data_IF_079305762992
#
_entry.id   IF_079305762992
#
_cell.length_a   1.000
_cell.length_b   1.000
_cell.length_c   1.000
_cell.angle_alpha   90.00
_cell.angle_beta   90.00
_cell.angle_gamma   90.00
#
_symmetry.space_group_name_H-M   'P 1'
#
loop_
_entity.id
_entity.type
_entity.pdbx_description
1 polymer ?
#
# COMPACT_ATOMS: atom_id res chain seq x y z
N UNK A 1 -23.74 15.32 -23.02
CA UNK A 1 -22.63 16.06 -22.32
C UNK A 1 -21.51 16.55 -23.24
N UNK A 2 -21.35 18.02 -22.94
CA UNK A 2 -19.93 19.02 -23.94
C UNK A 2 -19.18 17.54 -24.26
N UNK A 3 -18.59 18.13 -25.77
CA UNK A 3 -17.60 17.81 -26.20
C UNK A 3 -16.51 18.82 -26.37
N UNK A 4 -15.65 18.02 -25.93
CA UNK A 4 -14.17 19.16 -26.20
C UNK A 4 -13.12 18.11 -27.12
N UNK A 5 -12.37 19.15 -27.85
CA UNK A 5 -11.51 18.75 -28.69
C UNK A 5 -10.06 19.56 -28.25
N UNK A 6 -8.94 18.41 -27.50
CA UNK A 6 -7.99 18.87 -27.16
C UNK A 6 -7.03 18.38 -28.20
N UNK A 7 -6.26 19.41 -28.59
CA UNK A 7 -5.01 19.85 -29.31
C UNK A 7 -3.94 19.67 -28.48
N UNK A 8 -3.43 18.17 -28.46
CA UNK A 8 -2.09 17.48 -27.84
C UNK A 8 -1.04 16.98 -28.72
N UNK A 9 0.11 18.03 -27.98
CA UNK A 9 1.48 16.90 -28.73
C UNK A 9 1.77 15.67 -28.71
N UNK A 10 2.17 15.12 -29.78
CA UNK A 10 1.77 13.39 -29.66
C UNK A 10 2.73 13.03 -28.83
N UNK A 11 3.76 13.29 -28.25
CA UNK A 11 4.29 13.17 -27.03
C UNK A 11 3.68 12.59 -26.25
N UNK A 12 2.87 14.09 -25.51
CA UNK A 12 2.38 14.09 -24.65
C UNK A 12 0.71 13.13 -24.56
N UNK A 13 0.56 13.05 -25.48
CA UNK A 13 -0.50 11.68 -25.76
C UNK A 13 -0.10 10.45 -25.31
N UNK A 14 1.14 10.17 -26.24
CA UNK A 14 1.67 8.82 -26.12
C UNK A 14 1.77 8.62 -24.14
N UNK A 15 1.63 9.87 -23.55
CA UNK A 15 2.60 9.41 -22.11
C UNK A 15 1.51 9.33 -21.28
N UNK A 16 0.40 10.08 -21.86
CA UNK A 16 -1.25 9.79 -21.19
C UNK A 16 -1.68 8.54 -21.25
N UNK A 17 -1.79 8.32 -22.81
CA UNK A 17 -1.97 6.84 -23.01
C UNK A 17 -1.16 5.62 -22.28
N UNK A 18 0.15 5.73 -22.04
CA UNK A 18 1.21 4.61 -21.32
C UNK A 18 0.28 4.26 -19.91
N UNK A 19 0.16 6.42 -19.11
CA UNK A 19 -0.15 6.43 -18.06
C UNK A 19 -1.51 5.63 -17.72
N UNK A 20 -2.43 5.76 -18.60
CA UNK A 20 -4.29 5.24 -18.85
C UNK A 20 -3.95 3.62 -18.90
N UNK A 21 -2.99 3.17 -19.38
CA UNK A 21 -2.88 1.91 -19.62
C UNK A 21 -2.11 0.94 -18.14
N UNK A 22 -1.21 2.02 -17.85
CA UNK A 22 -0.49 1.30 -16.39
C UNK A 22 -1.75 1.36 -15.30
N UNK A 23 -2.43 2.31 -15.19
CA UNK A 23 -3.24 2.77 -14.30
C UNK A 23 -4.77 1.80 -14.60
N UNK A 24 -4.93 1.18 -15.93
CA UNK A 24 -6.45 0.43 -15.88
C UNK A 24 -7.51 1.34 -16.29
N UNK A 25 -6.91 2.38 -16.33
CA UNK A 25 -8.40 3.51 -16.61
C UNK A 25 -8.36 3.99 -18.07
N UNK A 26 -9.29 4.33 -18.32
CA UNK A 26 -9.44 5.21 -19.88
C UNK A 26 -9.30 6.54 -19.76
N UNK A 27 -8.72 6.78 -21.09
CA UNK A 27 -7.23 7.67 -20.95
C UNK A 27 -7.99 9.30 -20.82
N UNK A 28 -9.75 8.83 -21.40
CA UNK A 28 -10.56 10.33 -21.14
C UNK A 28 -10.58 10.50 -19.66
N UNK A 29 -10.94 9.44 -18.96
CA UNK A 29 -10.77 9.86 -17.04
C UNK A 29 -9.17 10.11 -16.51
N UNK A 30 -8.61 10.15 -17.18
CA UNK A 30 -7.20 10.52 -16.60
C UNK A 30 -7.20 11.69 -16.84
N UNK A 31 -7.49 12.48 -18.69
CA UNK A 31 -7.58 13.77 -18.28
C UNK A 31 -8.69 14.45 -17.76
N UNK A 32 -9.70 13.59 -17.29
CA UNK A 32 -10.48 14.63 -16.64
C UNK A 32 -9.71 14.98 -15.00
N UNK A 33 -9.32 13.96 -14.76
CA UNK A 33 -8.64 14.07 -13.44
C UNK A 33 -7.72 14.90 -13.42
N UNK A 34 -6.45 15.38 -14.25
CA UNK A 34 -6.02 15.94 -14.09
C UNK A 34 -6.02 17.23 -14.73
N UNK A 35 -7.64 18.00 -15.54
CA UNK A 35 -7.58 19.13 -15.78
C UNK A 35 -8.78 19.40 -14.20
N UNK A 36 -9.08 18.26 -13.84
CA UNK A 36 -10.11 18.44 -11.91
C UNK A 36 -8.88 19.15 -11.21
N UNK A 37 -7.53 18.30 -11.28
CA UNK A 37 -6.12 18.59 -10.27
C UNK A 37 -6.09 20.27 -10.28
N UNK A 38 -5.70 20.06 -11.73
CA UNK A 38 -5.32 21.69 -12.26
C UNK A 38 -6.36 22.78 -11.88
N UNK A 39 -7.48 22.44 -12.04
CA UNK A 39 -8.29 23.76 -11.68
C UNK A 39 -8.62 23.49 -9.63
N UNK A 40 -8.66 22.36 -8.91
CA UNK A 40 -8.47 22.45 -7.90
C UNK A 40 -7.18 23.29 -7.11
N UNK A 41 -6.16 23.06 -8.16
CA UNK A 41 -4.50 23.30 -7.43
C UNK A 41 -4.76 24.98 -7.96
N UNK A 42 -5.58 25.85 -9.10
CA UNK A 42 -5.85 27.27 -8.97
C UNK A 42 -6.62 27.66 -8.10
N UNK A 43 -8.06 26.82 -7.73
CA UNK A 43 -8.71 27.61 -6.76
C UNK A 43 -8.36 27.47 -5.19
N UNK A 44 -7.19 26.47 -4.76
CA UNK A 44 -6.80 26.88 -3.34
C UNK A 44 -5.22 27.50 -3.58
N UNK A 45 -5.23 28.13 -4.80
CA UNK A 45 -4.15 29.31 -4.65
C UNK A 45 -4.86 30.70 -3.84
N UNK A 46 -6.39 31.02 -4.59
CA UNK A 46 -7.07 32.20 -4.47
C UNK A 46 -7.89 31.77 -3.06
N UNK A 47 -8.25 31.07 -2.56
CA UNK A 47 -9.17 31.25 -1.54
C UNK A 47 -8.97 29.56 -0.72
N UNK A 48 -9.21 30.03 0.43
CA UNK A 48 -9.44 29.02 2.04
C UNK A 48 -8.85 27.68 2.04
N UNK A 49 -8.24 26.88 0.88
CA UNK A 49 -7.72 25.50 1.13
C UNK A 49 -7.03 24.93 2.19
N UNK A 50 -5.74 26.16 2.78
CA UNK A 50 -4.55 26.03 3.42
C UNK A 50 -5.41 25.10 5.09
N UNK A 51 -5.92 25.56 5.23
CA UNK A 51 -7.14 24.99 6.54
C UNK A 51 -7.27 23.67 6.30
N UNK A 52 -8.11 23.34 4.71
CA UNK A 52 -8.34 21.55 4.34
C UNK A 52 -7.46 20.99 4.22
N UNK A 53 -6.31 20.92 3.66
CA UNK A 53 -5.34 20.35 3.10
C UNK A 53 -4.42 19.81 4.43
N UNK A 54 -4.57 20.73 5.44
CA UNK A 54 -3.53 20.36 7.14
C UNK A 54 -4.64 19.54 7.77
N UNK A 55 -5.83 19.33 7.50
CA UNK A 55 -6.53 18.97 8.17
C UNK A 55 -6.82 17.55 7.49
N UNK A 56 -6.83 17.38 6.48
CA UNK A 56 -6.41 15.97 5.57
C UNK A 56 -5.22 15.53 5.83
N UNK A 57 -4.33 16.23 5.74
CA UNK A 57 -2.35 15.77 5.97
C UNK A 57 -2.61 15.41 7.01
N UNK A 58 -3.25 16.41 8.62
CA UNK A 58 -3.03 15.37 9.32
C UNK A 58 -3.66 14.18 9.93
N UNK A 59 -4.96 13.73 9.47
CA UNK A 59 -5.40 12.76 9.39
C UNK A 59 -4.68 11.70 8.58
N UNK A 60 -4.13 12.03 7.24
CA UNK A 60 -3.47 11.03 7.03
C UNK A 60 -2.22 10.82 7.42
N UNK A 61 -1.38 11.67 8.36
CA UNK A 61 -0.03 11.26 9.24
C UNK A 61 -0.56 10.34 10.49
N UNK A 62 -1.96 10.86 11.00
CA UNK A 62 -2.23 9.68 12.50
C UNK A 62 -2.32 8.21 11.74
N UNK A 63 -3.27 8.27 10.60
CA UNK A 63 -3.38 6.63 10.23
C UNK A 63 -2.09 6.03 9.67
N UNK A 64 -1.16 6.72 9.03
CA UNK A 64 0.05 5.87 8.55
C UNK A 64 0.46 5.75 10.13
N UNK A 65 0.48 6.70 11.33
CA UNK A 65 1.18 5.94 12.19
C UNK A 65 0.24 4.60 12.97
N UNK A 66 -0.80 5.14 12.93
CA UNK A 66 -1.50 4.16 13.47
C UNK A 66 -1.25 2.77 13.02
N UNK A 67 -1.09 2.85 11.63
CA UNK A 67 -0.52 1.80 10.40
C UNK A 67 0.72 1.43 10.66
N UNK A 68 1.85 1.74 10.77
CA UNK A 68 3.13 1.51 10.95
C UNK A 68 3.01 1.01 12.54
N UNK A 69 1.88 1.00 13.41
CA UNK A 69 2.08 0.67 15.24
C UNK A 69 2.04 -0.88 15.23
N UNK A 70 0.73 -1.02 14.00
CA UNK A 70 -0.11 -2.23 13.34
C UNK A 70 0.91 -3.18 12.67
N UNK A 71 1.95 -2.71 12.11
CA UNK A 71 2.56 -3.57 11.49
C UNK A 71 4.13 -3.67 12.65
N UNK A 72 4.48 -2.98 13.58
CA UNK A 72 5.48 -3.69 14.23
C UNK A 72 4.74 -4.21 15.28
N UNK A 73 3.29 -4.59 16.14
CA UNK A 73 2.60 -4.90 16.10
C UNK A 73 2.52 -6.86 15.63
N UNK A 74 2.13 -6.58 14.53
CA UNK A 74 2.67 -7.58 13.77
C UNK A 74 3.65 -8.28 13.48
N UNK A 75 4.77 -8.27 13.07
CA UNK A 75 6.61 -8.27 13.35
C UNK A 75 6.70 -9.07 14.67
N UNK A 76 5.91 -8.88 15.78
CA UNK A 76 6.08 -9.35 17.22
C UNK A 76 5.57 -10.29 16.81
N UNK A 77 4.59 -9.85 17.01
CA UNK A 77 3.60 -11.58 16.84
C UNK A 77 3.94 -12.71 15.59
N UNK A 78 4.68 -12.22 14.79
CA UNK A 78 4.99 -13.48 13.80
C UNK A 78 6.83 -13.65 14.49
N UNK A 79 7.41 -13.09 14.88
CA UNK A 79 8.65 -13.61 15.70
C UNK A 79 8.32 -14.30 17.05
N UNK A 80 7.21 -14.19 18.31
CA UNK A 80 6.79 -15.25 18.53
C UNK A 80 6.36 -16.50 18.23
N UNK A 81 5.22 -16.49 17.41
CA UNK A 81 5.09 -17.36 16.58
C UNK A 81 6.25 -18.61 16.05
N UNK A 82 7.17 -17.64 15.41
CA UNK A 82 8.49 -18.52 14.89
C UNK A 82 8.86 -19.24 15.73
N UNK A 83 9.42 -18.46 16.98
CA UNK A 83 9.76 -19.01 18.36
C UNK A 83 9.38 -20.09 18.90
N UNK A 84 7.99 -20.11 18.73
CA UNK A 84 7.44 -21.67 19.55
C UNK A 84 7.18 -22.56 18.23
N UNK A 85 7.03 -22.01 16.87
CA UNK A 85 7.28 -23.03 15.87
C UNK A 85 8.52 -24.23 16.14
N UNK A 86 9.95 -23.37 16.61
CA UNK A 86 11.39 -23.73 16.60
C UNK A 86 11.06 -24.55 17.83
N UNK A 87 10.56 -24.21 18.80
CA UNK A 87 10.76 -24.79 20.58
C UNK A 87 9.67 -26.05 20.11
N UNK A 88 8.59 -25.85 19.45
CA UNK A 88 8.05 -27.40 18.65
C UNK A 88 8.81 -28.35 17.83
N UNK A 89 9.53 -27.83 16.85
CA UNK A 89 10.86 -28.68 16.21
C UNK A 89 10.98 -29.28 16.95
N UNK A 90 12.11 -28.55 18.13
CA UNK A 90 13.06 -28.79 18.83
C UNK A 90 12.60 -30.23 19.74
N UNK A 91 11.71 -30.20 20.54
CA UNK A 91 10.58 -31.18 20.77
C UNK A 91 10.30 -32.39 20.15
N UNK A 92 10.07 -32.12 19.26
CA UNK A 92 9.67 -32.96 17.94
C UNK A 92 10.86 -34.15 17.58
N UNK A 93 12.19 -33.43 17.66
CA UNK A 93 13.31 -34.24 17.23
C UNK A 93 13.61 -34.83 18.43
N UNK A 94 13.50 -34.44 19.83
CA UNK A 94 13.91 -34.94 20.88
C UNK A 94 13.00 -36.33 21.38
N UNK A 95 12.01 -35.89 21.18
CA UNK A 95 11.02 -37.08 20.90
C UNK A 95 11.48 -38.28 20.04
N UNK A 96 11.66 -37.99 18.90
CA UNK A 96 11.51 -39.05 17.87
C UNK A 96 13.30 -39.77 18.36
N UNK A 97 14.24 -39.29 18.96
CA UNK A 97 15.65 -39.64 19.65
C UNK A 97 15.03 -40.91 20.57
N UNK A 98 14.46 -40.18 21.40
CA UNK A 98 14.30 -41.20 22.71
C UNK A 98 13.22 -42.53 22.11
N UNK A 99 12.86 -42.51 21.17
CA UNK A 99 11.49 -43.65 20.68
C UNK A 99 12.47 -44.69 20.02
N UNK A 100 13.58 -44.35 19.35
CA UNK A 100 14.66 -44.96 18.38
C UNK A 100 15.66 -45.45 19.62
N UNK A 101 16.06 -45.03 20.70
CA UNK A 101 16.52 -45.84 21.70
C UNK A 101 15.74 -46.72 22.49
N UNK A 102 14.78 -46.62 22.82
CA UNK A 102 14.04 -47.61 23.65
C UNK A 102 13.52 -48.84 22.34
N UNK A 103 13.32 -48.37 21.24
CA UNK A 103 13.50 -49.58 20.38
C UNK A 103 14.58 -50.47 19.88
N UNK A 104 15.60 -50.36 20.25
CA UNK A 104 17.22 -50.27 19.49
C UNK A 104 17.61 -51.29 21.34
N UNK A 105 16.81 -51.26 22.04
CA UNK A 105 17.44 -52.11 23.73
C UNK A 105 16.12 -53.12 23.77
N UNK A 106 15.50 -53.50 22.89
CA UNK A 106 14.43 -54.63 23.01
C UNK A 106 14.32 -55.51 22.02
#
# INVERSE_FOLDING_TARGET
MPTIHLSLPEWLYDELKQKAEELGVQITDLVKFYIKKGLELEESVTDESTEKDKVESNKYEEEIALLNAKVAQLDTLMLEVLRKLKILEEEEEDNKEEVEIVKNEK
#
